data_IF_576611035003
#
_entry.id   IF_576611035003
#
_cell.length_a   1.000
_cell.length_b   1.000
_cell.length_c   1.000
_cell.angle_alpha   90.00
_cell.angle_beta   90.00
_cell.angle_gamma   90.00
#
_symmetry.space_group_name_H-M   'P 1'
#
loop_
_entity.id
_entity.type
_entity.pdbx_description
1 polymer ?
#
# COMPACT_ATOMS: atom_id res chain seq x y z
N UNK A 1 -24.26 22.24 8.67
CA UNK A 1 -24.55 21.81 7.41
C UNK A 1 -26.30 21.56 7.04
N UNK A 2 -27.09 22.14 6.32
CA UNK A 2 -28.33 22.53 5.66
C UNK A 2 -28.75 21.30 4.97
N UNK A 3 -30.01 20.22 6.00
CA UNK A 3 -30.36 19.46 4.50
C UNK A 3 -32.08 20.06 4.26
N UNK A 4 -31.75 19.52 3.15
CA UNK A 4 -33.26 19.84 2.07
C UNK A 4 -34.55 19.36 2.66
N UNK A 5 -34.54 18.22 3.65
CA UNK A 5 -35.38 17.66 4.12
C UNK A 5 -34.95 17.31 5.38
N UNK A 6 -36.29 17.14 6.33
CA UNK A 6 -36.70 15.92 7.91
C UNK A 6 -35.68 14.86 7.90
N UNK A 7 -36.38 13.95 6.43
CA UNK A 7 -35.97 12.89 6.20
C UNK A 7 -34.47 12.76 5.70
N UNK A 8 -33.94 13.15 5.05
CA UNK A 8 -32.12 13.46 4.69
C UNK A 8 -31.69 13.65 6.42
N UNK A 9 -31.69 14.57 6.83
CA UNK A 9 -31.34 14.51 8.23
C UNK A 9 -31.32 13.53 8.87
N UNK A 10 -32.94 12.80 9.07
CA UNK A 10 -32.97 11.55 10.13
C UNK A 10 -31.64 10.36 9.18
N UNK A 11 -31.93 10.11 7.92
CA UNK A 11 -30.99 9.66 7.67
C UNK A 11 -29.45 9.40 7.65
N UNK A 12 -28.88 10.83 7.47
CA UNK A 12 -27.86 11.45 8.26
C UNK A 12 -27.20 10.90 9.36
N UNK A 13 -28.39 11.49 10.26
CA UNK A 13 -28.09 11.18 11.89
C UNK A 13 -27.85 9.18 11.79
N UNK A 14 -28.43 8.30 11.06
CA UNK A 14 -28.56 7.06 11.31
C UNK A 14 -27.41 6.73 10.73
N UNK A 15 -26.92 7.07 9.83
CA UNK A 15 -25.47 6.70 9.43
C UNK A 15 -24.24 7.26 9.96
N UNK A 16 -24.43 8.26 10.36
CA UNK A 16 -23.53 8.51 11.92
C UNK A 16 -23.41 7.86 12.89
N UNK A 17 -24.58 7.45 13.28
CA UNK A 17 -24.49 6.46 14.60
C UNK A 17 -24.12 5.00 13.58
N UNK A 18 -24.28 4.09 12.70
CA UNK A 18 -23.92 3.26 12.22
C UNK A 18 -22.32 3.27 11.83
N UNK A 19 -21.77 4.30 11.57
CA UNK A 19 -20.69 4.97 10.91
C UNK A 19 -19.55 4.53 12.68
N UNK A 20 -20.15 5.25 14.21
CA UNK A 20 -20.03 5.03 15.35
C UNK A 20 -20.13 4.13 15.85
N UNK A 21 -20.92 2.65 15.33
CA UNK A 21 -20.17 1.48 15.51
C UNK A 21 -19.39 0.27 15.27
N UNK A 22 -19.39 1.10 13.69
CA UNK A 22 -17.97 0.87 13.05
C UNK A 22 -16.61 1.52 13.65
N UNK A 23 -16.54 2.52 14.15
CA UNK A 23 -14.87 2.90 14.19
C UNK A 23 -14.07 1.80 14.81
N UNK A 24 -13.39 2.09 14.18
CA UNK A 24 -11.96 0.56 14.13
C UNK A 24 -11.45 0.94 15.63
N UNK A 25 -11.19 2.66 15.71
CA UNK A 25 -10.65 2.46 17.33
C UNK A 25 -11.30 2.42 18.35
N UNK A 26 -12.69 2.53 18.63
CA UNK A 26 -13.33 1.71 19.55
C UNK A 26 -13.55 0.12 19.38
N UNK A 27 -13.93 -0.11 18.44
CA UNK A 27 -13.77 -1.90 18.35
C UNK A 27 -12.01 -2.66 18.63
N UNK A 28 -11.23 -1.61 18.06
CA UNK A 28 -9.44 -2.25 18.60
C UNK A 28 -9.29 -2.06 20.10
N UNK A 29 -10.12 -1.16 20.34
CA UNK A 29 -9.52 -1.12 22.22
C UNK A 29 -10.64 -2.04 22.80
N UNK A 30 -11.96 -2.32 22.47
CA UNK A 30 -12.92 -3.13 23.35
C UNK A 30 -12.71 -4.38 23.04
N UNK A 31 -11.93 -4.87 21.89
CA UNK A 31 -11.53 -6.12 21.53
C UNK A 31 -9.93 -6.40 21.40
N UNK A 32 -9.24 -5.73 22.48
CA UNK A 32 -7.73 -5.58 22.54
C UNK A 32 -7.15 -6.04 20.72
N UNK A 33 -7.56 -5.23 20.00
CA UNK A 33 -6.61 -5.48 18.67
C UNK A 33 -5.70 -4.72 18.76
N UNK A 34 -5.06 -3.69 19.11
CA UNK A 34 -3.86 -3.10 18.80
C UNK A 34 -4.24 -2.03 19.90
N UNK A 35 -2.96 -1.52 20.09
CA UNK A 35 -2.84 -0.27 20.99
C UNK A 35 -1.47 0.77 20.10
N UNK A 36 -1.55 2.04 20.28
CA UNK A 36 -0.85 3.06 20.00
C UNK A 36 -0.12 3.10 21.61
N UNK A 37 0.84 3.18 21.78
CA UNK A 37 1.76 3.92 22.87
C UNK A 37 2.98 4.77 23.10
N UNK A 38 3.16 5.99 23.70
CA UNK A 38 3.63 6.86 23.58
C UNK A 38 4.74 6.84 23.74
N UNK A 39 5.70 5.75 24.37
CA UNK A 39 6.85 5.11 24.33
C UNK A 39 7.50 4.84 22.98
N UNK A 40 6.47 4.32 22.42
CA UNK A 40 6.63 3.95 21.05
C UNK A 40 6.79 4.88 19.91
N UNK A 41 5.53 5.76 20.27
CA UNK A 41 5.33 6.99 19.15
C UNK A 41 4.08 6.90 18.78
N UNK A 42 3.67 8.09 18.47
CA UNK A 42 2.03 8.16 17.38
C UNK A 42 2.79 7.27 16.23
N UNK A 43 1.85 6.88 15.39
CA UNK A 43 1.23 6.53 14.17
C UNK A 43 2.24 5.25 14.15
N UNK A 44 2.43 4.69 15.27
CA UNK A 44 3.25 3.30 14.94
C UNK A 44 2.38 1.84 16.23
N UNK A 45 1.47 1.71 15.53
CA UNK A 45 0.59 0.60 15.86
C UNK A 45 1.27 -0.79 16.37
N UNK A 46 0.63 -0.97 17.73
CA UNK A 46 1.19 -2.33 18.27
C UNK A 46 0.08 -3.25 17.87
N UNK A 47 0.37 -4.08 17.75
CA UNK A 47 -1.08 -5.35 17.55
C UNK A 47 -0.69 -6.09 18.74
N UNK A 48 -2.23 -6.02 19.06
CA UNK A 48 -2.11 -7.27 20.39
C UNK A 48 -2.86 -8.51 19.52
N UNK A 49 -2.65 -9.81 20.76
CA UNK A 49 -2.68 -10.93 20.41
C UNK A 49 -4.13 -10.96 19.94
N UNK A 50 -5.06 -10.65 20.04
CA UNK A 50 -6.62 -10.72 19.44
C UNK A 50 -6.23 -10.35 17.85
N UNK A 51 -5.75 -9.37 17.73
CA UNK A 51 -5.31 -8.37 16.30
C UNK A 51 -4.60 -8.69 15.50
N UNK A 52 -3.52 -9.70 16.16
CA UNK A 52 -2.29 -10.42 15.32
C UNK A 52 -3.22 -11.74 14.48
N UNK A 53 -4.17 -12.17 15.39
CA UNK A 53 -4.75 -13.41 14.92
C UNK A 53 -5.66 -12.61 13.50
N UNK A 54 -6.28 -11.58 13.90
CA UNK A 54 -7.08 -11.22 13.23
C UNK A 54 -6.43 -10.63 11.53
N UNK A 55 -5.48 -9.90 12.06
CA UNK A 55 -4.29 -9.70 11.01
C UNK A 55 -3.72 -10.82 9.87
N UNK A 56 -3.16 -11.83 10.56
CA UNK A 56 -2.63 -12.71 10.14
C UNK A 56 -3.84 -13.69 9.20
N UNK A 57 -4.91 -14.05 9.77
CA UNK A 57 -5.93 -14.34 8.79
C UNK A 57 -6.11 -13.84 7.55
N UNK A 58 -6.33 -12.44 7.90
CA UNK A 58 -6.55 -11.63 6.52
C UNK A 58 -5.24 -11.58 5.80
N UNK A 59 -4.06 -11.28 5.94
CA UNK A 59 -2.64 -11.65 5.30
C UNK A 59 -2.68 -12.83 4.69
N UNK A 60 -3.01 -14.09 5.65
CA UNK A 60 -2.92 -15.93 4.98
C UNK A 60 -4.27 -15.54 3.43
N UNK A 61 -5.26 -15.21 4.11
CA UNK A 61 -6.68 -15.07 2.64
C UNK A 61 -5.58 -14.14 1.33
N UNK A 62 -5.31 -13.11 1.71
CA UNK A 62 -4.62 -12.22 0.70
C UNK A 62 -3.76 -13.02 -0.35
N UNK A 63 -2.57 -14.03 0.81
CA UNK A 63 -1.85 -14.66 0.10
C UNK A 63 -2.33 -15.41 -0.56
N UNK A 64 -2.92 -16.44 -0.50
CA UNK A 64 -3.92 -17.79 -1.32
C UNK A 64 -4.65 -17.29 -2.32
N UNK A 65 -5.02 -16.05 -2.04
CA UNK A 65 -5.89 -15.31 -3.05
C UNK A 65 -4.75 -14.88 -4.44
N UNK A 66 -3.75 -14.19 -4.17
CA UNK A 66 -2.92 -13.62 -4.74
C UNK A 66 -1.80 -15.06 -5.49
N UNK A 67 -1.55 -15.69 -4.84
CA UNK A 67 -0.97 -17.33 -5.20
C UNK A 67 -1.66 -17.65 -6.68
N UNK A 68 -3.46 -18.20 -6.13
CA UNK A 68 -4.00 -18.48 -7.47
C UNK A 68 -4.32 -17.45 -8.65
N UNK A 69 -3.75 -16.10 -8.61
CA UNK A 69 -4.00 -15.22 -9.23
C UNK A 69 -2.04 -15.15 -10.20
N UNK A 70 -1.38 -16.21 -9.49
CA UNK A 70 -0.34 -16.22 -10.25
C UNK A 70 0.86 -15.21 -9.59
N UNK A 71 0.78 -14.80 -8.34
CA UNK A 71 1.38 -13.74 -8.08
C UNK A 71 3.08 -14.64 -7.65
N UNK A 72 4.14 -13.91 -7.87
CA UNK A 72 5.25 -14.48 -6.47
C UNK A 72 5.81 -13.80 -5.89
N UNK A 73 6.02 -14.24 -4.42
CA UNK A 73 6.35 -14.00 -3.47
C UNK A 73 7.14 -13.52 -3.07
N UNK A 74 7.68 -12.54 -2.57
CA UNK A 74 9.28 -11.78 -2.58
C UNK A 74 9.12 -11.40 -0.75
N UNK A 75 10.09 -10.98 -0.05
CA UNK A 75 10.66 -10.31 0.70
C UNK A 75 11.90 -9.68 0.84
N UNK A 76 11.68 -8.18 1.16
CA UNK A 76 12.69 -7.04 1.30
C UNK A 76 13.15 -6.57 2.01
N UNK A 77 13.92 -6.29 2.34
CA UNK A 77 14.83 -4.88 3.82
C UNK A 77 13.96 -3.69 4.08
N UNK A 78 13.88 -3.60 5.03
CA UNK A 78 13.37 -2.45 5.09
C UNK A 78 14.06 -0.67 5.57
N UNK A 79 15.26 -1.01 5.24
CA UNK A 79 16.25 -0.34 5.10
C UNK A 79 17.36 -0.65 3.68
N UNK A 80 17.77 0.49 3.36
CA UNK A 80 18.29 0.76 1.90
C UNK A 80 19.47 2.04 2.01
N UNK A 81 20.33 1.81 0.76
CA UNK A 81 21.06 2.49 0.94
C UNK A 81 20.27 4.04 0.25
N UNK A 82 20.72 5.14 -0.03
CA UNK A 82 20.51 6.37 -0.75
C UNK A 82 20.44 6.10 -2.14
N UNK A 83 21.68 5.54 -3.26
CA UNK A 83 21.58 5.27 -4.24
C UNK A 83 20.43 4.71 -5.19
N UNK A 84 19.55 3.35 -4.44
CA UNK A 84 18.64 3.01 -4.34
C UNK A 84 17.35 3.64 -4.53
N UNK A 85 17.24 4.51 -4.07
CA UNK A 85 16.45 5.84 -3.88
C UNK A 85 16.48 7.02 -4.92
N UNK A 86 17.53 7.09 -5.01
CA UNK A 86 17.93 8.08 -6.48
C UNK A 86 17.94 7.47 -7.64
N UNK A 87 18.21 6.41 -8.04
CA UNK A 87 18.13 5.62 -8.96
C UNK A 87 16.74 5.45 -9.47
N UNK A 88 15.97 5.62 -8.08
CA UNK A 88 14.46 4.87 -8.76
C UNK A 88 13.55 6.15 -8.71
N UNK A 89 13.80 7.90 -8.48
CA UNK A 89 13.53 8.43 -8.25
C UNK A 89 12.68 8.87 -7.40
N UNK A 90 12.63 8.31 -6.26
CA UNK A 90 11.69 8.34 -4.95
C UNK A 90 12.70 9.46 -4.08
N UNK A 91 13.48 9.45 -3.63
CA UNK A 91 14.51 10.87 -3.18
C UNK A 91 13.73 12.28 -3.84
N UNK A 92 13.55 12.88 -5.56
CA UNK A 92 13.40 13.83 -5.43
C UNK A 92 12.05 14.12 -5.98
N UNK A 93 11.42 12.85 -5.43
CA UNK A 93 9.93 13.25 -5.52
C UNK A 93 8.93 13.35 -4.45
N UNK A 94 9.56 12.50 -3.16
CA UNK A 94 8.85 11.94 -2.09
C UNK A 94 9.46 11.44 -1.03
N UNK A 95 10.98 12.96 -0.61
CA UNK A 95 11.68 13.06 0.14
C UNK A 95 11.40 13.57 1.79
N UNK A 96 10.06 14.35 1.16
CA UNK A 96 9.25 15.21 2.30
C UNK A 96 8.30 13.94 3.24
N UNK A 97 7.98 13.02 2.74
CA UNK A 97 7.28 11.77 2.92
C UNK A 97 8.15 10.65 3.53
N UNK A 98 9.19 10.82 3.35
CA UNK A 98 10.67 9.29 3.92
C UNK A 98 11.56 9.99 5.38
N UNK A 99 11.55 8.86 6.22
CA UNK A 99 12.06 9.55 7.38
C UNK A 99 13.54 10.13 7.25
N UNK A 100 14.22 10.82 7.59
CA UNK A 100 15.52 11.21 7.64
C UNK A 100 17.00 9.98 7.38
N UNK A 101 17.47 10.61 6.96
CA UNK A 101 18.66 9.48 6.92
C UNK A 101 19.25 9.26 7.80
N UNK A 102 19.83 7.87 7.95
CA UNK A 102 21.18 7.55 8.86
C UNK A 102 22.39 7.43 8.19
N UNK A 103 23.32 8.02 8.70
CA UNK A 103 24.49 7.86 8.89
C UNK A 103 25.12 6.78 8.92
N UNK A 104 26.09 5.85 8.36
CA UNK A 104 26.40 4.86 8.64
C UNK A 104 27.84 4.58 8.37
N UNK A 105 29.14 3.66 9.18
CA UNK A 105 30.20 2.91 8.31
C UNK A 105 30.42 3.52 6.85
N UNK A 106 29.53 2.67 6.08
CA UNK A 106 29.47 2.01 4.84
C UNK A 106 28.24 2.76 3.96
N UNK A 107 28.09 3.66 4.14
CA UNK A 107 26.99 5.00 3.42
C UNK A 107 26.03 5.43 4.31
N UNK A 108 24.69 6.11 3.78
CA UNK A 108 23.91 6.49 3.97
C UNK A 108 22.36 5.88 3.50
N UNK A 109 21.82 5.58 4.65
CA UNK A 109 20.50 4.59 4.42
C UNK A 109 19.31 5.51 4.69
N UNK A 110 18.14 4.70 4.45
CA UNK A 110 16.79 5.16 4.51
C UNK A 110 15.91 4.06 4.84
N UNK A 111 15.33 4.20 5.89
CA UNK A 111 13.53 3.34 5.60
C UNK A 111 12.85 3.65 4.58
N UNK A 112 12.54 2.45 3.98
CA UNK A 112 12.02 2.49 3.31
C UNK A 112 10.42 2.90 3.04
N UNK A 113 9.97 3.62 2.38
CA UNK A 113 8.74 4.44 2.25
C UNK A 113 7.74 3.69 1.23
N UNK A 114 8.17 2.75 0.35
CA UNK A 114 7.51 2.05 -0.80
C UNK A 114 8.28 0.82 -0.93
N UNK A 115 7.38 0.01 -1.46
CA UNK A 115 8.49 -1.75 -1.98
C UNK A 115 8.92 -1.40 -3.66
N UNK A 116 8.39 -0.35 -4.22
CA UNK A 116 9.03 -0.10 -5.87
C UNK A 116 10.52 -0.54 -6.11
N UNK A 117 11.08 0.44 -5.32
CA UNK A 117 12.68 0.19 -5.70
C UNK A 117 13.34 -1.16 -5.47
N UNK A 118 12.87 -1.84 -4.02
CA UNK A 118 13.43 -3.08 -3.61
C UNK A 118 12.75 -3.90 -4.91
N UNK A 119 11.48 -4.05 -5.51
CA UNK A 119 10.77 -4.83 -6.65
C UNK A 119 11.70 -5.02 -7.62
N UNK A 120 11.80 -3.74 -8.55
CA UNK A 120 12.58 -3.66 -9.50
C UNK A 120 13.94 -4.27 -9.46
N UNK A 121 14.66 -3.97 -7.77
CA UNK A 121 15.60 -4.58 -8.13
C UNK A 121 15.69 -6.77 -8.21
N UNK A 122 13.96 -6.71 -7.34
CA UNK A 122 14.37 -8.32 -7.56
C UNK A 122 13.63 -8.08 -8.59
N UNK A 123 13.16 -7.36 -10.11
CA UNK A 123 12.77 -7.97 -11.38
C UNK A 123 14.37 -7.72 -11.99
N UNK A 124 15.14 -7.17 -11.78
CA UNK A 124 16.53 -6.81 -12.78
C UNK A 124 17.86 -7.41 -12.18
N UNK A 125 17.52 -8.64 -11.32
CA UNK A 125 18.67 -9.54 -10.12
C UNK A 125 18.69 -10.69 -11.74
N UNK A 126 18.02 -11.12 -12.59
CA UNK A 126 18.79 -12.11 -13.62
C UNK A 126 18.00 -11.19 -14.90
N UNK A 127 19.08 -11.85 -15.92
CA UNK A 127 18.02 -11.38 -17.69
C UNK A 127 16.56 -12.18 -17.44
N UNK A 128 15.80 -11.62 -18.35
CA UNK A 128 14.78 -12.10 -18.19
C UNK A 128 14.06 -12.39 -19.76
N UNK A 129 13.90 -13.10 -20.21
CA UNK A 129 12.92 -13.24 -21.54
C UNK A 129 11.84 -12.44 -21.79
N UNK A 130 11.09 -11.88 -22.74
CA UNK A 130 9.78 -11.59 -22.54
C UNK A 130 8.64 -12.44 -22.51
N UNK A 131 9.22 -13.97 -22.98
CA UNK A 131 8.17 -14.92 -22.93
C UNK A 131 8.01 -15.42 -21.13
N UNK A 132 8.42 -14.75 -20.30
CA UNK A 132 8.25 -15.14 -19.07
C UNK A 132 7.42 -13.79 -18.51
N UNK A 133 7.04 -13.49 -19.13
CA UNK A 133 6.02 -12.21 -18.86
C UNK A 133 4.59 -12.34 -19.06
N UNK A 134 3.95 -11.99 -18.25
CA UNK A 134 3.48 -11.10 -17.41
C UNK A 134 4.21 -11.89 -15.86
N UNK A 135 5.04 -10.63 -15.48
CA UNK A 135 5.90 -11.62 -14.19
C UNK A 135 5.05 -10.89 -13.11
N UNK A 136 4.25 -10.97 -12.18
CA UNK A 136 3.69 -10.80 -11.08
C UNK A 136 4.66 -11.19 -9.44
N UNK A 137 4.85 -9.46 -8.89
CA UNK A 137 5.69 -9.78 -7.80
C UNK A 137 4.88 -9.16 -6.50
N UNK A 138 4.87 -10.16 -5.48
CA UNK A 138 3.43 -9.55 -4.29
C UNK A 138 5.14 -9.01 -3.04
N UNK A 139 4.59 -8.78 -2.15
CA UNK A 139 4.96 -8.37 -0.73
C UNK A 139 3.71 -7.82 0.14
N UNK A 140 3.98 -8.72 1.54
CA UNK A 140 3.41 -7.50 2.54
C UNK A 140 4.80 -7.34 3.09
N UNK A 141 5.08 -5.81 2.99
CA UNK A 141 6.19 -5.11 2.75
C UNK A 141 5.89 -3.88 3.99
N UNK A 142 6.60 -4.46 5.07
CA UNK A 142 6.54 -3.56 6.37
C UNK A 142 7.08 -1.62 5.34
N UNK A 143 6.17 -0.72 5.45
CA UNK A 143 6.58 0.35 4.73
C UNK A 143 6.76 1.57 6.32
N UNK A 144 7.96 2.59 6.37
CA UNK A 144 7.41 3.78 7.34
C UNK A 144 7.48 5.04 6.01
N UNK A 145 6.79 5.99 6.76
CA UNK A 145 6.16 6.89 6.28
C UNK A 145 6.51 8.50 7.33
N UNK A 146 6.86 9.42 6.98
CA UNK A 146 7.15 10.71 8.02
C UNK A 146 6.19 11.26 7.65
N UNK A 147 4.87 10.58 8.27
CA UNK A 147 3.73 11.47 8.65
C UNK A 147 3.98 12.70 9.74
N UNK A 148 3.13 13.77 9.54
CA UNK A 148 2.79 14.71 10.17
C UNK A 148 1.86 14.49 11.30
N UNK A 149 2.27 14.59 12.74
CA UNK A 149 1.63 14.30 13.66
C UNK A 149 -0.01 14.70 13.70
N UNK A 150 -0.49 16.02 13.42
CA UNK A 150 -1.78 16.20 13.17
C UNK A 150 -2.76 15.56 12.00
N UNK A 151 -1.93 14.83 10.93
CA UNK A 151 -2.52 14.20 10.20
C UNK A 151 -2.94 12.50 10.60
N UNK A 152 -2.35 11.98 11.54
CA UNK A 152 -2.74 10.53 11.91
C UNK A 152 -3.70 10.18 12.66
N UNK A 153 -4.70 8.94 11.93
CA UNK A 153 -5.94 8.86 12.21
C UNK A 153 -6.29 7.46 12.27
N UNK A 154 -5.76 6.80 13.97
CA UNK A 154 -5.65 5.35 14.02
C UNK A 154 -5.05 4.78 13.28
N UNK A 155 -5.35 3.58 12.34
CA UNK A 155 -4.79 2.71 11.81
C UNK A 155 -5.04 3.31 10.14
N UNK A 156 -6.17 3.98 10.22
CA UNK A 156 -6.35 4.55 8.51
C UNK A 156 -5.23 5.68 8.27
N UNK A 157 -4.36 6.42 9.44
CA UNK A 157 -3.16 6.79 8.82
C UNK A 157 -2.29 7.08 10.16
N UNK A 158 -1.25 6.31 9.32
CA UNK A 158 -0.32 5.70 10.12
C UNK A 158 1.52 6.04 9.67
N UNK A 159 2.35 5.90 10.51
CA UNK A 159 3.82 6.09 10.33
C UNK A 159 4.31 4.83 10.13
N UNK A 160 3.93 3.56 10.26
CA UNK A 160 4.54 2.48 10.52
C UNK A 160 3.23 1.17 9.67
N UNK A 161 2.75 0.53 9.00
CA UNK A 161 1.88 0.15 7.59
C UNK A 161 2.29 -1.34 6.97
N UNK A 162 1.84 -2.97 7.19
CA UNK A 162 2.29 -3.53 6.16
C UNK A 162 1.64 -3.23 5.27
N UNK A 163 1.91 -3.43 4.04
CA UNK A 163 1.36 -3.03 2.69
C UNK A 163 1.10 -4.02 1.93
N UNK A 164 0.11 -4.38 1.51
CA UNK A 164 -0.18 -5.65 0.80
C UNK A 164 0.01 -4.95 -0.71
N UNK A 165 1.35 -4.82 -1.82
CA UNK A 165 1.61 -4.39 -1.98
C UNK A 165 2.25 -5.61 -3.40
N UNK A 166 2.29 -4.96 -4.48
CA UNK A 166 2.45 -5.91 -6.09
C UNK A 166 2.79 -5.01 -7.33
N UNK A 167 4.16 -5.51 -7.90
CA UNK A 167 4.54 -5.03 -8.92
C UNK A 167 4.06 -5.84 -10.22
N UNK A 168 4.05 -5.72 -11.23
CA UNK A 168 3.17 -6.17 -12.73
C UNK A 168 4.05 -6.22 -13.51
N UNK A 169 5.28 -7.01 -14.23
CA UNK A 169 5.92 -6.55 -15.02
C UNK A 169 5.15 -7.23 -16.57
N UNK A 170 4.69 -6.36 -17.40
CA UNK A 170 3.94 -7.30 -18.43
C UNK A 170 4.33 -5.94 -19.79
N UNK A 171 4.27 -6.84 -21.33
CA UNK A 171 4.45 -6.29 -22.57
C UNK A 171 2.69 -5.45 -22.49
N UNK A 172 2.98 -4.06 -23.24
CA UNK A 172 1.66 -3.20 -23.44
C UNK A 172 0.43 -4.17 -24.23
N UNK A 173 0.37 -5.16 -24.58
CA UNK A 173 -0.43 -5.98 -25.09
C UNK A 173 -0.81 -7.02 -23.89
N UNK A 174 -0.55 -6.83 -23.33
CA UNK A 174 -0.79 -7.87 -21.65
C UNK A 174 -1.61 -7.13 -20.56
N UNK A 175 -1.45 -5.10 -21.01
CA UNK A 175 -1.58 -4.25 -20.30
C UNK A 175 -3.49 -4.62 -19.41
N UNK A 176 -3.73 -4.79 -20.95
CA UNK A 176 -5.83 -4.87 -20.80
C UNK A 176 -6.27 -5.88 -19.76
N UNK A 177 -5.40 -7.43 -19.69
CA UNK A 177 -5.50 -8.72 -19.71
C UNK A 177 -5.12 -8.35 -17.84
N UNK A 178 -4.14 -7.95 -17.42
CA UNK A 178 -3.42 -7.51 -15.70
C UNK A 178 -4.85 -6.80 -15.66
N UNK A 179 -5.03 -5.30 -16.05
CA UNK A 179 -6.03 -4.59 -15.56
C UNK A 179 -7.41 -5.40 -14.83
N UNK A 180 -7.34 -5.98 -15.72
CA UNK A 180 -9.19 -6.58 -15.64
C UNK A 180 -8.73 -8.33 -14.62
N UNK A 181 -8.02 -8.41 -14.34
CA UNK A 181 -7.32 -9.58 -13.83
C UNK A 181 -7.23 -8.54 -11.91
N UNK A 182 -6.14 -7.25 -11.86
CA UNK A 182 -6.60 -7.09 -10.99
C UNK A 182 -7.87 -6.45 -10.54
N UNK A 183 -8.64 -5.95 -11.66
CA UNK A 183 -10.02 -5.15 -10.67
C UNK A 183 -11.34 -6.39 -10.38
N UNK A 184 -11.08 -7.72 -10.97
CA UNK A 184 -11.42 -9.16 -10.66
C UNK A 184 -10.96 -9.45 -9.38
N UNK A 185 -10.09 -9.65 -9.32
CA UNK A 185 -9.20 -9.86 -7.62
C UNK A 185 -9.97 -8.95 -6.38
N UNK A 186 -9.96 -7.47 -6.83
CA UNK A 186 -10.19 -6.45 -5.66
C UNK A 186 -11.91 -6.55 -5.64
N UNK A 187 -12.44 -7.20 -6.63
CA UNK A 187 -14.31 -7.39 -6.54
C UNK A 187 -14.53 -8.97 -5.67
N UNK A 188 -13.74 -9.46 -6.29
CA UNK A 188 -13.50 -11.06 -4.76
C UNK A 188 -13.64 -10.50 -3.25
N UNK A 189 -12.34 -10.12 -3.18
CA UNK A 189 -12.05 -9.48 -2.14
C UNK A 189 -13.43 -8.50 -0.89
N UNK A 190 -13.53 -7.63 -2.18
CA UNK A 190 -14.88 -6.62 -1.64
C UNK A 190 -16.21 -7.68 -1.34
N UNK A 191 -16.53 -8.42 -2.41
CA UNK A 191 -17.26 -9.73 -1.69
C UNK A 191 -17.09 -10.30 -0.47
N UNK A 192 -15.73 -10.82 -0.44
CA UNK A 192 -15.61 -11.76 0.84
C UNK A 192 -15.80 -10.98 2.11
N UNK A 193 -15.58 -9.66 1.71
CA UNK A 193 -15.75 -8.52 2.86
C UNK A 193 -17.17 -7.47 3.34
N UNK A 194 -18.22 -8.43 2.25
CA UNK A 194 -19.20 -7.74 2.36
C UNK A 194 -19.15 -6.03 1.89
N UNK A 195 -18.51 -5.69 1.04
CA UNK A 195 -18.60 -4.52 0.38
C UNK A 195 -19.38 -4.76 -0.79
N UNK A 196 -20.65 -4.14 -0.82
CA UNK A 196 -21.73 -4.25 -1.63
C UNK A 196 -21.54 -2.74 -2.49
N UNK A 197 -21.12 -1.65 -2.05
CA UNK A 197 -20.97 -0.39 -3.05
C UNK A 197 -19.67 -0.22 -2.68
N UNK A 198 -19.37 -0.02 -4.26
CA UNK A 198 -17.53 0.78 -3.75
C UNK A 198 -17.82 1.29 -5.18
N UNK A 199 -16.90 2.29 -5.53
CA UNK A 199 -16.34 3.04 -6.96
C UNK A 199 -14.97 2.45 -7.51
N UNK A 200 -14.59 1.99 -8.94
CA UNK A 200 -13.14 2.16 -9.29
C UNK A 200 -13.12 3.29 -9.90
N UNK A 201 -11.80 3.95 -9.42
CA UNK A 201 -11.48 5.53 -10.14
C UNK A 201 -10.07 4.85 -11.09
N UNK A 202 -10.17 5.07 -12.28
CA UNK A 202 -8.95 4.91 -13.14
C UNK A 202 -8.25 6.64 -12.83
N UNK A 203 -6.88 6.56 -12.68
CA UNK A 203 -6.16 7.30 -12.40
C UNK A 203 -5.33 7.18 -13.59
N UNK A 204 -5.13 9.18 -14.52
CA UNK A 204 -4.84 9.15 -15.70
C UNK A 204 -3.54 9.89 -15.02
N UNK A 205 -2.48 9.24 -15.81
CA UNK A 205 -1.22 10.21 -16.10
C UNK A 205 -1.30 11.85 -15.59
N UNK A 206 -0.36 12.64 -15.64
CA UNK A 206 -0.15 14.01 -15.55
C UNK A 206 0.55 14.53 -16.63
N UNK A 207 -0.22 14.83 -17.44
CA UNK A 207 0.56 15.54 -19.24
C UNK A 207 2.10 16.58 -18.69
N UNK A 208 1.63 16.55 -17.34
CA UNK A 208 3.26 17.74 -16.90
C UNK A 208 4.23 17.10 -16.35
N UNK A 209 3.85 15.76 -16.03
CA UNK A 209 5.15 14.48 -15.66
C UNK A 209 5.46 13.92 -17.03
N UNK A 210 4.67 13.97 -18.25
CA UNK A 210 5.51 13.10 -19.52
C UNK A 210 6.88 13.01 -19.88
N UNK A 211 7.79 13.91 -19.40
CA UNK A 211 8.80 13.78 -19.09
C UNK A 211 9.96 12.64 -18.96
N UNK A 212 8.97 12.05 -17.46
CA UNK A 212 9.89 11.11 -16.76
C UNK A 212 9.22 9.59 -17.21
N UNK A 213 8.19 9.59 -18.18
CA UNK A 213 8.13 8.07 -18.83
C UNK A 213 8.33 7.86 -20.16
N UNK A 214 9.27 8.68 -20.98
CA UNK A 214 9.05 8.76 -22.37
C UNK A 214 10.50 7.46 -22.05
N UNK A 215 10.89 6.32 -22.59
CA UNK A 215 11.85 5.17 -22.58
C UNK A 215 12.61 5.84 -23.80
N UNK A 216 13.63 5.99 -23.53
CA UNK A 216 15.17 6.37 -23.90
C UNK A 216 14.94 5.88 -25.61
N UNK A 217 14.65 6.53 -26.98
CA UNK A 217 14.79 5.60 -28.10
C UNK A 217 16.66 5.82 -28.15
N UNK A 218 16.82 4.57 -27.84
CA UNK A 218 18.51 4.26 -27.72
C UNK A 218 18.25 4.38 -29.48
N UNK A 219 18.95 5.21 -30.54
CA UNK A 219 19.16 5.38 -31.87
C UNK A 219 20.43 4.20 -31.62
N UNK A 220 19.97 3.53 -32.31
CA UNK A 220 20.85 2.27 -32.90
C UNK A 220 21.69 2.97 -33.82
#
# INVERSE_FOLDING_TARGET
MCYASKEGLKERQRQIQEAEKRDHKKIGKEMELYMINEMIGKGLPVWLPHGEILKSEIERYAVETEEAYGYQRVTTPVLAKQELFESSGHLPHYADGMYPPMEMDDGTYYLKAMNCPMHHLVFSSKKRSYRELPLRIAEYGTVYRNELSGTLAGLLRVRMLSMNDAHIYCTLDQVGDEVRANVQMVNDYYRTFGFENFHLRLSLWDLSLIHISEPTRRST
#
